data_IF_721220570073
#
_entry.id   IF_721220570073
#
_cell.length_a   1.000
_cell.length_b   1.000
_cell.length_c   1.000
_cell.angle_alpha   90.00
_cell.angle_beta   90.00
_cell.angle_gamma   90.00
#
_symmetry.space_group_name_H-M   'P 1'
#
loop_
_entity.id
_entity.type
_entity.pdbx_description
1 polymer ?
#
# COMPACT_ATOMS: atom_id res chain seq x y z
N UNK A 1 -11.08 -0.09 1.11
CA UNK A 1 -12.09 -0.66 2.41
C UNK A 1 -11.35 -1.86 2.81
N UNK A 2 -11.23 -1.53 4.05
CA UNK A 2 -10.62 -2.23 4.62
C UNK A 2 -11.26 -3.44 5.28
N UNK A 3 -12.78 -4.09 5.21
CA UNK A 3 -13.05 -5.01 5.59
C UNK A 3 -13.30 -6.26 4.37
N UNK A 4 -13.12 -5.51 3.51
CA UNK A 4 -13.42 -5.73 2.09
C UNK A 4 -12.24 -6.79 1.52
N UNK A 5 -10.90 -5.88 1.92
CA UNK A 5 -9.37 -6.74 2.19
C UNK A 5 -9.16 -7.93 2.50
N UNK A 6 -10.11 -7.69 4.27
CA UNK A 6 -9.52 -9.00 5.02
C UNK A 6 -10.75 -10.05 4.45
N UNK A 7 -11.76 -9.58 3.89
CA UNK A 7 -12.80 -11.05 3.40
C UNK A 7 -11.93 -11.59 2.35
N UNK A 8 -11.48 -10.88 1.44
CA UNK A 8 -10.88 -11.46 0.53
C UNK A 8 -9.56 -12.02 0.54
N UNK A 9 -8.89 -11.37 1.78
CA UNK A 9 -7.59 -12.12 2.01
C UNK A 9 -7.85 -13.56 2.88
N UNK A 10 -9.23 -13.63 3.40
CA UNK A 10 -9.31 -14.86 4.02
C UNK A 10 -9.86 -15.88 2.87
N UNK A 11 -10.69 -15.55 2.03
CA UNK A 11 -11.07 -16.59 1.16
C UNK A 11 -9.79 -16.94 0.19
N UNK A 12 -8.73 -15.62 0.26
CA UNK A 12 -7.65 -16.29 -0.65
C UNK A 12 -6.93 -17.92 0.08
N UNK A 13 -6.69 -17.11 1.31
CA UNK A 13 -5.99 -18.09 2.22
C UNK A 13 -6.73 -19.58 2.54
N UNK A 14 -7.78 -19.62 2.54
CA UNK A 14 -8.92 -20.71 3.40
C UNK A 14 -9.35 -21.39 2.18
N UNK A 15 -9.74 -23.25 2.51
CA UNK A 15 -10.14 -23.69 1.33
C UNK A 15 -11.52 -23.73 2.00
N UNK A 16 -12.44 -24.26 1.22
CA UNK A 16 -14.39 -24.46 1.58
C UNK A 16 -15.26 -23.14 0.98
N UNK A 17 -14.41 -23.01 0.03
CA UNK A 17 -15.24 -21.79 -0.71
C UNK A 17 -16.66 -22.13 -0.98
N UNK A 18 -17.01 -22.76 -1.52
CA UNK A 18 -18.33 -23.74 -1.49
C UNK A 18 -19.24 -23.54 -0.49
N UNK A 19 -18.98 -23.67 0.57
CA UNK A 19 -19.25 -23.30 2.24
C UNK A 19 -19.97 -22.01 2.23
N UNK A 20 -19.17 -20.82 1.59
CA UNK A 20 -19.52 -19.32 1.44
C UNK A 20 -21.02 -19.33 0.79
N UNK A 21 -21.16 -19.97 -0.41
CA UNK A 21 -22.31 -19.88 -0.67
C UNK A 21 -22.28 -18.73 -1.55
N UNK A 22 -21.30 -18.42 -2.23
CA UNK A 22 -20.79 -17.23 -3.11
C UNK A 22 -20.83 -17.46 -4.28
N UNK A 23 -21.32 -16.87 -5.42
CA UNK A 23 -21.13 -16.71 -7.08
C UNK A 23 -20.17 -15.70 -7.80
N UNK A 24 -20.76 -15.55 -8.75
CA UNK A 24 -19.85 -14.47 -9.91
C UNK A 24 -20.73 -13.40 -9.75
N UNK A 25 -21.12 -12.92 -8.53
CA UNK A 25 -22.14 -11.51 -8.87
C UNK A 25 -21.31 -10.51 -7.67
N UNK A 26 -21.81 -9.44 -7.65
CA UNK A 26 -21.08 -8.23 -6.65
C UNK A 26 -22.72 -7.45 -6.48
N UNK A 27 -22.46 -6.70 -5.04
CA UNK A 27 -23.52 -5.88 -5.20
C UNK A 27 -23.11 -4.28 -5.47
N UNK A 28 -23.78 -3.65 -6.83
CA UNK A 28 -23.20 -2.22 -7.15
C UNK A 28 -23.15 -1.16 -5.17
N UNK A 29 -21.75 -0.09 -5.79
CA UNK A 29 -22.22 0.44 -4.86
C UNK A 29 -22.98 1.76 -4.52
N UNK A 30 -23.84 2.11 -5.42
CA UNK A 30 -24.91 2.96 -5.71
C UNK A 30 -25.77 2.86 -5.64
N UNK A 31 -26.70 1.53 -6.17
CA UNK A 31 -27.98 1.51 -6.43
C UNK A 31 -28.46 -0.14 -5.76
N UNK A 32 -27.36 -0.99 -4.93
CA UNK A 32 -27.62 -2.13 -4.57
C UNK A 32 -28.16 -2.98 -5.36
N UNK A 33 -27.71 -3.10 -7.26
CA UNK A 33 -27.99 -3.76 -8.07
C UNK A 33 -27.21 -4.56 -7.71
N UNK A 34 -27.67 -6.11 -7.63
CA UNK A 34 -26.55 -7.22 -8.58
C UNK A 34 -25.90 -7.41 -9.85
N UNK A 35 -24.88 -6.85 -9.50
CA UNK A 35 -24.25 -7.16 -10.53
C UNK A 35 -23.34 -8.37 -11.66
N UNK A 36 -23.10 -9.14 -11.88
CA UNK A 36 -22.65 -10.16 -13.20
C UNK A 36 -21.22 -10.02 -13.28
N UNK A 37 -20.58 -10.67 -12.55
CA UNK A 37 -18.91 -10.27 -12.67
C UNK A 37 -17.90 -10.96 -14.20
N UNK A 38 -19.32 -12.24 -14.72
CA UNK A 38 -18.58 -12.39 -15.66
C UNK A 38 -19.90 -12.94 -16.61
N UNK A 39 -20.28 -13.13 -17.81
CA UNK A 39 -21.98 -13.30 -18.51
C UNK A 39 -22.60 -14.84 -18.01
N UNK A 40 -23.82 -14.84 -17.10
CA UNK A 40 -23.92 -15.92 -15.95
C UNK A 40 -23.67 -16.14 -15.39
N UNK A 41 -22.93 -15.34 -14.71
CA UNK A 41 -21.83 -15.37 -13.37
C UNK A 41 -22.54 -16.20 -12.05
N UNK A 42 -24.17 -15.70 -11.95
CA UNK A 42 -25.06 -15.78 -11.07
C UNK A 42 -25.02 -17.18 -10.60
N UNK A 43 -25.11 -18.50 -11.90
CA UNK A 43 -25.24 -19.48 -12.46
C UNK A 43 -23.37 -20.37 -11.69
N UNK A 44 -22.76 -19.78 -11.05
CA UNK A 44 -21.40 -20.10 -11.22
C UNK A 44 -21.18 -19.89 -9.76
N UNK A 45 -21.13 -20.71 -9.23
CA UNK A 45 -20.57 -21.30 -8.02
C UNK A 45 -19.24 -20.96 -7.59
N UNK A 46 -18.60 -19.84 -6.60
CA UNK A 46 -17.26 -20.25 -5.98
C UNK A 46 -16.81 -20.90 -5.39
N UNK A 47 -15.62 -21.52 -5.99
CA UNK A 47 -15.13 -23.21 -5.63
C UNK A 47 -13.54 -22.86 -5.18
N UNK A 48 -12.78 -23.74 -4.74
CA UNK A 48 -11.79 -23.75 -4.18
C UNK A 48 -11.01 -23.89 -5.66
N UNK A 49 -11.39 -23.80 -6.68
CA UNK A 49 -10.52 -23.88 -7.96
C UNK A 49 -10.61 -23.07 -9.01
N UNK A 50 -12.00 -22.24 -8.53
CA UNK A 50 -12.29 -20.69 -9.69
C UNK A 50 -11.96 -19.37 -8.42
N UNK A 51 -11.97 -19.51 -7.02
CA UNK A 51 -11.80 -18.45 -6.00
C UNK A 51 -10.93 -17.48 -6.95
N UNK A 52 -9.54 -17.89 -7.10
CA UNK A 52 -8.92 -16.55 -7.57
C UNK A 52 -9.09 -16.01 -8.67
N UNK A 53 -10.10 -16.53 -9.47
CA UNK A 53 -10.58 -15.68 -10.71
C UNK A 53 -11.38 -14.70 -10.47
N UNK A 54 -12.48 -15.41 -9.47
CA UNK A 54 -13.63 -14.29 -8.56
C UNK A 54 -12.64 -13.08 -8.02
N UNK A 55 -11.51 -13.70 -6.95
CA UNK A 55 -11.03 -12.39 -6.39
C UNK A 55 -10.57 -11.16 -7.31
N UNK A 56 -10.05 -11.44 -8.69
CA UNK A 56 -9.51 -10.72 -9.60
C UNK A 56 -10.68 -9.91 -10.45
N UNK A 57 -11.97 -10.96 -10.28
CA UNK A 57 -12.89 -10.16 -11.23
C UNK A 57 -13.26 -8.71 -10.10
N UNK A 58 -13.49 -9.61 -8.90
CA UNK A 58 -14.03 -8.74 -7.78
C UNK A 58 -13.15 -7.29 -7.69
N UNK A 59 -11.94 -7.59 -7.48
CA UNK A 59 -11.27 -6.00 -7.93
C UNK A 59 -10.81 -5.38 -8.83
N UNK A 60 -11.07 -6.03 -9.68
CA UNK A 60 -11.66 -5.13 -11.33
C UNK A 60 -12.82 -4.58 -10.99
N UNK A 61 -13.94 -4.86 -10.58
CA UNK A 61 -15.46 -4.07 -10.55
C UNK A 61 -14.44 -3.01 -9.36
N UNK A 62 -14.57 -3.87 -7.96
CA UNK A 62 -14.54 -2.61 -7.28
C UNK A 62 -13.55 -1.25 -7.29
N UNK A 63 -12.34 -1.63 -8.36
CA UNK A 63 -11.66 -0.57 -9.17
C UNK A 63 -11.94 0.27 -10.08
N UNK A 64 -12.44 -0.29 -11.24
CA UNK A 64 -12.43 0.36 -11.86
C UNK A 64 -14.30 0.00 -12.42
N UNK A 65 -14.77 -1.18 -12.48
CA UNK A 65 -16.22 -1.27 -12.75
C UNK A 65 -17.14 -0.26 -12.06
N UNK A 66 -17.25 -0.49 -10.78
CA UNK A 66 -17.98 0.28 -10.27
C UNK A 66 -17.98 1.84 -10.41
N UNK A 67 -17.24 2.53 -11.07
CA UNK A 67 -17.03 3.93 -11.26
C UNK A 67 -16.69 4.43 -12.40
N UNK A 68 -16.65 3.11 -13.57
CA UNK A 68 -16.59 3.28 -15.00
C UNK A 68 -16.64 4.80 -15.76
N UNK A 69 -18.09 5.06 -15.49
CA UNK A 69 -18.54 6.03 -16.27
C UNK A 69 -18.37 7.54 -15.78
N UNK A 70 -18.31 7.61 -14.48
CA UNK A 70 -17.43 9.23 -13.92
C UNK A 70 -16.11 9.02 -14.37
N UNK A 71 -15.52 8.05 -14.16
CA UNK A 71 -13.74 7.68 -14.39
C UNK A 71 -13.47 8.21 -15.85
N UNK A 72 -14.31 7.39 -16.96
CA UNK A 72 -14.13 7.96 -18.19
C UNK A 72 -14.46 9.12 -18.88
N UNK A 73 -15.20 9.66 -17.59
CA UNK A 73 -15.85 11.41 -18.26
C UNK A 73 -14.42 12.36 -17.74
N UNK A 74 -13.69 11.40 -16.74
CA UNK A 74 -12.54 12.51 -16.23
C UNK A 74 -11.61 12.01 -17.12
N UNK A 75 -11.68 10.95 -17.64
CA UNK A 75 -9.52 10.49 -18.43
C UNK A 75 -10.43 11.20 -19.84
N UNK A 76 -11.53 11.55 -20.00
CA UNK A 76 -11.44 12.46 -21.68
C UNK A 76 -10.92 13.77 -21.73
N UNK A 77 -11.88 14.44 -20.31
CA UNK A 77 -11.19 15.76 -20.45
C UNK A 77 -10.10 16.23 -19.83
N UNK A 78 -9.43 14.89 -19.10
CA UNK A 78 -7.55 15.06 -18.60
C UNK A 78 -7.03 14.71 -20.02
N UNK A 79 -7.36 14.16 -21.19
CA UNK A 79 -6.73 13.46 -21.96
C UNK A 79 -6.72 14.35 -23.01
N UNK A 80 -7.85 15.57 -23.32
CA UNK A 80 -7.84 16.78 -23.73
C UNK A 80 -7.28 17.53 -24.23
N UNK A 81 -6.54 17.92 -22.96
CA UNK A 81 -5.56 18.73 -22.41
C UNK A 81 -4.21 18.44 -22.36
N UNK A 82 -3.78 16.71 -21.82
CA UNK A 82 -2.42 16.18 -21.70
C UNK A 82 -2.74 14.98 -22.29
N UNK A 83 -2.11 15.07 -23.64
CA UNK A 83 -1.96 13.58 -24.57
C UNK A 83 -1.69 12.10 -23.44
N UNK A 84 -1.87 11.56 -23.55
CA UNK A 84 -1.59 9.68 -22.62
C UNK A 84 -0.60 9.31 -23.14
N UNK A 85 0.50 9.86 -23.93
CA UNK A 85 1.72 9.30 -24.21
C UNK A 85 2.72 10.04 -23.68
N UNK A 86 2.25 11.46 -23.15
CA UNK A 86 3.07 12.34 -22.01
C UNK A 86 3.07 11.92 -20.72
N UNK A 87 1.81 11.23 -20.51
CA UNK A 87 2.01 10.99 -19.37
C UNK A 87 2.31 9.26 -18.68
N UNK A 88 2.29 8.85 -19.69
CA UNK A 88 2.29 7.37 -20.01
C UNK A 88 4.03 6.95 -19.44
N UNK A 89 4.74 7.64 -19.17
CA UNK A 89 6.10 7.78 -19.01
C UNK A 89 6.67 7.88 -17.44
N UNK A 90 5.50 7.86 -16.87
CA UNK A 90 5.61 8.12 -15.36
C UNK A 90 4.89 7.04 -14.69
N UNK A 91 5.49 6.67 -13.43
CA UNK A 91 4.72 5.77 -12.96
C UNK A 91 3.73 6.75 -11.68
N UNK A 92 3.02 6.00 -11.21
CA UNK A 92 1.51 6.65 -10.50
C UNK A 92 2.26 7.51 -9.07
N UNK A 93 3.37 7.16 -8.45
CA UNK A 93 4.22 8.18 -7.41
C UNK A 93 4.37 9.23 -8.66
N UNK A 94 5.19 8.83 -9.53
CA UNK A 94 5.92 10.12 -10.11
C UNK A 94 5.04 10.92 -10.36
N UNK A 95 2.89 10.48 -11.26
CA UNK A 95 2.51 11.26 -11.48
C UNK A 95 1.98 12.46 -10.47
N UNK A 96 2.36 11.40 -9.11
CA UNK A 96 1.24 12.64 -7.63
C UNK A 96 2.25 13.36 -7.52
N UNK A 97 3.53 12.94 -7.82
CA UNK A 97 4.63 14.02 -7.10
C UNK A 97 4.75 15.71 -8.56
N UNK A 98 4.54 14.97 -9.44
CA UNK A 98 4.09 15.87 -10.91
C UNK A 98 3.07 16.82 -10.37
N UNK A 99 1.99 16.18 -10.29
CA UNK A 99 0.90 16.74 -9.87
C UNK A 99 0.81 17.62 -8.40
N UNK A 100 1.30 17.11 -7.39
CA UNK A 100 1.11 17.63 -6.34
C UNK A 100 2.37 18.32 -5.70
N UNK A 101 3.42 18.55 -6.59
CA UNK A 101 4.97 19.38 -6.44
C UNK A 101 5.60 18.56 -5.16
N UNK A 102 7.13 18.39 -5.83
CA UNK A 102 7.89 17.96 -4.37
C UNK A 102 7.49 18.27 -2.97
N UNK A 103 7.54 17.19 -2.40
CA UNK A 103 7.27 17.88 -0.56
C UNK A 103 8.70 17.86 -0.15
N UNK A 104 8.84 19.47 0.58
CA UNK A 104 9.96 19.12 1.70
C UNK A 104 9.53 18.53 3.05
N UNK A 105 10.36 17.28 3.27
CA UNK A 105 10.03 16.48 4.29
C UNK A 105 10.91 16.71 5.12
N UNK A 106 10.52 17.23 6.19
CA UNK A 106 11.88 17.71 7.23
C UNK A 106 11.77 16.23 8.26
N UNK A 107 12.20 15.38 7.61
CA UNK A 107 13.14 14.35 8.18
C UNK A 107 13.58 14.17 9.92
N UNK A 108 13.63 15.65 10.73
CA UNK A 108 13.65 15.92 11.99
C UNK A 108 12.32 15.15 12.71
N UNK A 109 11.49 16.03 12.14
CA UNK A 109 10.37 16.33 12.14
C UNK A 109 9.49 14.74 12.22
N UNK A 110 9.42 14.43 11.47
CA UNK A 110 9.24 12.82 11.07
C UNK A 110 9.50 11.86 11.90
N UNK A 111 11.11 12.23 12.29
CA UNK A 111 11.07 10.85 13.57
C UNK A 111 11.11 11.09 14.71
N UNK A 112 11.00 12.75 14.98
CA UNK A 112 10.73 12.99 16.36
C UNK A 112 8.78 12.36 16.70
N UNK A 113 7.94 12.68 15.72
CA UNK A 113 7.03 12.11 15.77
C UNK A 113 6.53 10.48 15.43
N UNK A 114 7.69 9.87 15.13
CA UNK A 114 7.52 8.64 14.80
C UNK A 114 7.26 7.60 16.23
N UNK A 115 6.06 6.44 16.03
CA UNK A 115 6.34 5.66 17.25
C UNK A 115 7.02 4.73 16.53
N UNK A 116 7.79 3.87 17.70
CA UNK A 116 8.35 2.70 17.39
C UNK A 116 7.17 1.75 18.17
N UNK A 117 7.63 0.32 17.70
CA UNK A 117 7.15 -1.08 17.49
C UNK A 117 8.04 -1.87 17.87
N UNK A 118 8.50 -2.60 19.12
CA UNK A 118 9.83 -3.38 19.40
C UNK A 118 9.15 -4.97 19.12
N UNK A 119 9.75 -5.86 19.04
CA UNK A 119 9.43 -7.33 18.54
C UNK A 119 8.86 -7.93 20.12
N UNK A 120 9.78 -6.74 21.09
CA UNK A 120 9.22 -7.69 22.89
C UNK A 120 8.89 -6.37 23.70
N UNK A 121 7.65 -6.31 24.18
CA UNK A 121 7.05 -5.05 24.31
C UNK A 121 7.90 -4.08 25.86
N UNK A 122 8.85 -5.32 26.53
CA UNK A 122 9.49 -4.61 27.54
C UNK A 122 10.84 -3.93 27.63
N UNK A 123 11.40 -4.50 26.65
CA UNK A 123 12.95 -3.58 26.33
C UNK A 123 13.39 -3.85 24.78
N UNK A 124 13.73 -2.73 24.50
CA UNK A 124 14.61 -2.99 22.98
C UNK A 124 15.65 -3.92 23.01
N UNK A 125 16.22 -4.66 22.30
CA UNK A 125 17.47 -5.03 22.50
C UNK A 125 18.26 -4.28 21.49
N UNK A 126 19.81 -4.59 21.57
CA UNK A 126 20.46 -3.53 20.50
C UNK A 126 20.74 -4.22 19.42
N UNK A 127 20.07 -4.66 18.88
CA UNK A 127 20.41 -5.43 17.71
C UNK A 127 18.40 -4.28 17.09
N UNK A 128 17.74 -4.25 18.04
CA UNK A 128 16.40 -3.44 17.02
C UNK A 128 16.91 -2.02 17.06
N UNK A 129 17.51 -1.67 18.20
CA UNK A 129 17.64 -0.20 18.46
C UNK A 129 18.67 0.72 17.25
N UNK A 130 19.58 -0.42 17.22
CA UNK A 130 20.58 -0.45 15.89
C UNK A 130 19.31 -0.26 14.46
N UNK A 131 19.01 -1.18 14.13
CA UNK A 131 18.44 -0.91 13.14
C UNK A 131 17.07 0.02 13.16
N UNK A 132 16.87 0.63 13.55
CA UNK A 132 15.76 2.16 13.28
C UNK A 132 16.70 3.35 13.25
N UNK A 133 18.22 3.22 14.21
CA UNK A 133 19.04 4.10 14.07
C UNK A 133 19.56 4.11 12.37
N UNK A 134 19.87 3.06 12.11
CA UNK A 134 20.65 2.60 10.75
C UNK A 134 18.93 3.31 9.68
N UNK A 135 17.81 3.09 10.00
CA UNK A 135 16.20 3.32 9.48
C UNK A 135 16.92 4.95 8.81
N UNK A 136 16.69 5.47 10.14
CA UNK A 136 16.83 7.24 10.10
C UNK A 136 17.96 7.84 9.52
N UNK A 137 19.32 7.24 9.60
CA UNK A 137 20.41 7.34 8.87
C UNK A 137 20.28 7.10 7.33
N UNK A 138 19.80 6.48 7.05
CA UNK A 138 19.46 5.84 5.81
C UNK A 138 18.73 6.94 4.79
N UNK A 139 17.62 7.07 5.68
CA UNK A 139 16.02 8.17 5.47
C UNK A 139 16.80 9.83 5.43
N UNK A 140 18.31 9.66 5.88
CA UNK A 140 18.86 11.66 6.23
C UNK A 140 19.47 10.98 4.85
N UNK A 141 20.29 10.09 4.07
CA UNK A 141 20.80 10.51 3.62
C UNK A 141 19.83 10.40 2.32
N UNK A 142 18.84 9.73 1.73
CA UNK A 142 17.96 9.85 0.56
C UNK A 142 17.95 11.08 0.08
N UNK A 143 17.52 11.34 -1.18
CA UNK A 143 17.23 12.21 -2.19
C UNK A 143 15.69 12.35 -1.61
N UNK A 144 15.24 14.16 -1.88
CA UNK A 144 13.96 14.37 -1.45
C UNK A 144 12.56 13.62 -2.04
N UNK A 145 12.91 13.18 -3.51
CA UNK A 145 11.99 12.16 -4.09
C UNK A 145 11.72 10.73 -3.81
N UNK A 146 13.36 10.15 -3.01
CA UNK A 146 13.52 8.89 -2.52
C UNK A 146 12.41 9.03 -0.79
N UNK A 147 12.78 9.68 -0.22
CA UNK A 147 11.94 10.76 0.85
C UNK A 147 10.08 10.29 0.70
N UNK A 148 10.02 11.10 -0.39
CA UNK A 148 8.41 11.17 -0.96
C UNK A 148 7.82 10.05 -1.11
N UNK A 149 8.72 9.08 -1.85
CA UNK A 149 8.11 7.85 -2.53
C UNK A 149 8.29 6.21 -1.31
N UNK A 150 9.42 6.60 0.02
CA UNK A 150 9.22 6.11 1.34
C UNK A 150 7.81 6.32 1.99
N UNK A 151 7.89 7.59 2.31
CA UNK A 151 6.61 7.94 3.04
C UNK A 151 5.37 7.87 2.12
N UNK A 152 5.26 7.80 0.62
CA UNK A 152 4.03 7.05 0.16
C UNK A 152 3.68 5.51 0.25
N UNK A 153 5.14 4.81 0.33
CA UNK A 153 4.87 3.26 0.72
C UNK A 153 4.30 3.20 2.31
N UNK A 154 4.50 3.99 2.92
CA UNK A 154 4.29 3.92 4.50
C UNK A 154 2.72 4.25 4.41
N UNK A 155 2.39 5.35 3.95
CA UNK A 155 1.20 5.92 4.08
C UNK A 155 0.15 6.31 3.28
N UNK A 156 0.53 5.56 2.16
CA UNK A 156 -0.03 5.97 1.07
C UNK A 156 -0.30 7.17 -0.08
N UNK A 157 0.57 8.62 0.46
CA UNK A 157 0.51 9.52 0.43
C UNK A 157 1.78 10.08 0.37
N UNK A 158 2.06 10.88 -0.69
CA UNK A 158 3.37 11.96 -0.15
C UNK A 158 3.42 12.98 0.44
N UNK A 159 2.34 13.09 0.78
CA UNK A 159 2.13 14.31 1.26
C UNK A 159 1.98 14.55 2.86
N UNK A 160 2.79 15.62 3.52
CA UNK A 160 2.97 16.24 5.12
C UNK A 160 1.80 16.91 5.12
N UNK A 161 1.08 16.61 6.42
CA UNK A 161 -0.22 17.31 6.37
C UNK A 161 1.05 18.69 7.23
N UNK A 162 0.04 20.08 6.69
CA UNK A 162 0.75 21.42 7.10
C UNK A 162 0.87 21.77 8.49
N UNK A 163 0.46 21.24 9.38
CA UNK A 163 0.91 21.23 10.97
C UNK A 163 2.55 20.17 11.23
N UNK A 164 2.96 19.62 9.78
CA UNK A 164 3.87 18.46 10.31
C UNK A 164 3.03 17.04 10.28
N UNK A 165 4.53 15.74 10.98
CA UNK A 165 4.36 14.74 11.33
C UNK A 165 3.14 14.64 12.39
N UNK A 166 3.08 15.76 13.58
CA UNK A 166 2.01 15.42 14.67
C UNK A 166 0.83 15.34 14.33
N UNK A 167 0.29 15.36 12.81
CA UNK A 167 -1.19 15.91 12.80
C UNK A 167 -1.19 14.56 11.56
N UNK A 168 0.14 13.79 11.28
CA UNK A 168 -0.62 12.69 10.24
C UNK A 168 -1.69 11.88 11.01
N UNK A 169 -2.38 11.83 9.45
CA UNK A 169 -3.76 10.70 9.54
C UNK A 169 -3.65 10.08 8.70
N UNK A 170 -4.63 8.70 9.19
CA UNK A 170 -4.82 7.80 8.20
C UNK A 170 -5.72 7.99 7.10
N UNK A 171 -6.16 6.99 6.66
CA UNK A 171 -7.60 6.79 5.69
C UNK A 171 -8.64 6.92 6.12
N UNK A 172 -8.93 6.81 7.42
CA UNK A 172 -10.13 7.36 8.19
C UNK A 172 -10.37 8.59 8.83
N UNK A 173 -9.42 9.36 8.53
CA UNK A 173 -9.44 11.27 8.69
C UNK A 173 -9.00 10.80 10.29
N UNK A 174 -8.79 10.13 10.80
CA UNK A 174 -7.98 10.31 12.17
C UNK A 174 -6.58 10.31 12.21
N UNK A 175 -6.33 11.16 13.20
CA UNK A 175 -4.66 11.32 13.25
C UNK A 175 -4.14 10.42 13.77
N UNK A 176 -2.70 9.54 13.09
CA UNK A 176 -2.37 8.20 13.28
C UNK A 176 -0.68 8.73 13.25
N UNK A 177 -0.02 8.90 13.75
CA UNK A 177 1.66 8.89 13.69
C UNK A 177 2.33 7.99 12.79
N UNK A 178 2.92 8.37 12.09
CA UNK A 178 4.06 6.88 11.75
C UNK A 178 4.33 6.02 12.96
N UNK A 179 4.67 4.70 12.61
CA UNK A 179 4.77 3.63 12.93
C UNK A 179 5.74 3.07 12.49
N UNK A 180 7.44 2.86 12.96
CA UNK A 180 8.37 1.51 12.58
C UNK A 180 7.60 0.86 13.52
N UNK A 181 7.57 -0.63 13.09
CA UNK A 181 7.37 -1.94 13.66
C UNK A 181 8.77 -2.92 13.39
N UNK A 182 9.40 -3.00 14.22
CA UNK A 182 10.42 -4.20 14.45
C UNK A 182 10.59 -5.81 14.23
N UNK A 183 10.32 -6.32 13.10
CA UNK A 183 9.89 -7.68 13.00
C UNK A 183 10.91 -8.85 12.97
N UNK A 184 10.58 -10.00 13.59
CA UNK A 184 12.13 -10.87 12.63
C UNK A 184 11.87 -10.79 11.75
N UNK A 185 13.43 -11.27 11.12
CA UNK A 185 13.99 -11.60 10.04
C UNK A 185 13.33 -13.02 9.30
N UNK A 186 12.61 -12.40 7.93
CA UNK A 186 12.31 -14.42 7.50
C UNK A 186 13.40 -14.67 6.45
N UNK A 187 12.86 -15.57 5.62
CA UNK A 187 14.48 -16.11 4.44
C UNK A 187 14.37 -15.10 3.79
N UNK A 188 15.37 -14.91 3.36
CA UNK A 188 15.46 -14.08 2.13
C UNK A 188 14.80 -14.59 0.73
N UNK A 189 14.65 -13.75 -0.22
CA UNK A 189 14.55 -12.28 -0.52
C UNK A 189 13.49 -11.77 0.76
N UNK A 190 11.83 -12.15 0.16
CA UNK A 190 10.86 -12.01 0.82
C UNK A 190 10.77 -11.90 1.98
N UNK A 191 11.19 -12.29 3.02
CA UNK A 191 11.22 -12.35 4.59
C UNK A 191 12.51 -11.16 4.91
N UNK A 192 13.07 -10.76 4.01
CA UNK A 192 13.96 -9.62 3.99
C UNK A 192 13.14 -7.96 3.89
N UNK A 193 12.00 -8.23 3.08
CA UNK A 193 11.15 -6.84 2.74
C UNK A 193 10.62 -6.11 3.41
N UNK A 194 11.06 -4.83 3.08
CA UNK A 194 10.25 -4.10 4.32
C UNK A 194 8.66 -4.22 4.10
N UNK A 195 7.41 -3.79 4.80
CA UNK A 195 6.09 -3.97 4.16
C UNK A 195 5.55 -2.67 5.02
N UNK A 196 4.69 -2.40 3.95
CA UNK A 196 3.64 -0.63 4.25
C UNK A 196 2.71 -1.25 4.84
N UNK A 197 2.21 -0.61 5.68
CA UNK A 197 0.69 -0.97 5.98
C UNK A 197 -0.38 0.35 5.87
N UNK A 198 -0.31 1.32 4.46
CA UNK A 198 -0.98 2.32 4.44
C UNK A 198 -1.81 2.56 5.71
N UNK A 199 -2.96 2.15 5.62
CA UNK A 199 -4.37 2.21 6.68
C UNK A 199 -3.86 2.60 7.96
N UNK A 200 -2.38 2.45 8.89
CA UNK A 200 -1.81 2.46 9.70
C UNK A 200 -0.19 3.06 9.68
N UNK A 201 -0.52 3.83 9.06
CA UNK A 201 1.13 4.76 8.54
C UNK A 201 1.98 3.96 8.99
N UNK A 202 2.49 2.88 8.82
CA UNK A 202 3.07 1.91 9.60
C UNK A 202 4.33 0.82 8.44
N UNK A 203 5.50 1.20 8.92
CA UNK A 203 6.69 0.37 7.70
C UNK A 203 7.28 -1.09 9.19
N UNK A 204 6.69 -2.34 8.93
CA UNK A 204 7.18 -3.15 9.47
C UNK A 204 9.04 -3.53 8.73
N UNK A 205 9.87 -3.00 9.82
CA UNK A 205 11.61 -3.31 9.31
C UNK A 205 11.94 -5.12 9.88
N UNK A 206 12.00 -5.64 9.15
CA UNK A 206 12.91 -7.00 9.54
C UNK A 206 14.40 -6.49 10.70
N UNK A 207 14.68 -7.70 11.61
CA UNK A 207 15.66 -7.52 11.98
C UNK A 207 17.38 -7.58 11.00
N UNK A 208 17.41 -6.51 10.19
CA UNK A 208 18.65 -6.15 9.47
C UNK A 208 20.27 -6.50 9.78
N UNK A 209 20.79 -7.16 9.42
CA UNK A 209 22.23 -7.50 10.10
C UNK A 209 23.08 -5.86 10.27
N UNK A 210 22.78 -5.54 9.10
CA UNK A 210 23.39 -4.23 9.15
C UNK A 210 23.07 -2.51 8.23
N UNK A 211 23.65 -1.60 8.12
CA UNK A 211 22.96 -0.86 8.17
C UNK A 211 22.86 -0.61 6.12
N UNK A 212 23.87 -1.31 5.51
CA UNK A 212 23.82 -1.44 4.21
C UNK A 212 22.53 -2.79 3.54
N UNK A 213 22.33 -3.86 4.13
CA UNK A 213 21.32 -5.12 4.35
C UNK A 213 20.18 -3.92 4.15
N UNK A 214 19.84 -2.94 5.48
CA UNK A 214 18.84 -2.25 5.17
C UNK A 214 18.33 -1.42 3.94
N UNK A 215 19.54 -0.29 3.94
CA UNK A 215 19.32 0.30 3.00
C UNK A 215 19.31 -0.20 1.50
N UNK A 216 19.92 -1.45 1.21
CA UNK A 216 19.26 -2.28 0.13
C UNK A 216 17.99 -2.26 -0.13
N UNK A 217 17.11 -3.40 1.19
CA UNK A 217 15.72 -3.58 0.58
C UNK A 217 15.28 -1.88 0.83
N UNK A 218 15.53 -1.08 1.64
CA UNK A 218 14.83 0.16 1.95
C UNK A 218 14.44 0.68 -0.10
N UNK A 219 15.87 0.69 -0.79
CA UNK A 219 15.79 1.33 -1.86
C UNK A 219 15.19 0.16 -3.08
N UNK A 220 15.39 -0.66 -2.36
CA UNK A 220 14.76 -1.69 -3.52
C UNK A 220 13.27 -1.57 -3.48
N UNK A 221 12.57 -1.76 -2.25
CA UNK A 221 10.80 -1.31 -2.32
C UNK A 221 10.39 -0.09 -2.70
N UNK A 222 11.02 1.22 -2.73
CA UNK A 222 10.87 2.49 -3.20
C UNK A 222 11.14 2.29 -5.04
N UNK A 223 11.87 1.43 -5.52
CA UNK A 223 11.72 1.65 -6.76
C UNK A 223 11.65 -0.11 -7.17
N UNK A 224 10.57 -0.86 -6.23
CA UNK A 224 9.51 -1.89 -6.77
C UNK A 224 7.94 -1.62 -7.29
N UNK A 225 7.70 -0.45 -6.57
CA UNK A 225 6.29 -0.19 -6.82
C UNK A 225 6.06 0.39 -8.39
N UNK A 226 7.11 0.47 -8.64
CA UNK A 226 7.59 0.66 -10.22
C UNK A 226 7.02 -0.63 -10.99
N UNK A 227 7.12 -1.78 -10.36
CA UNK A 227 6.59 -2.98 -11.28
C UNK A 227 5.58 -3.84 -10.88
N UNK A 228 5.12 -2.89 -10.13
CA UNK A 228 3.43 -3.61 -9.58
C UNK A 228 3.60 -4.93 -8.14
N UNK A 229 2.06 -5.08 -7.10
CA UNK A 229 2.21 -5.75 -6.50
C UNK A 229 2.45 -7.17 -6.13
N UNK A 230 3.28 -7.88 -7.12
CA UNK A 230 3.25 -9.43 -7.36
C UNK A 230 4.15 -10.22 -6.28
N UNK A 231 4.53 -9.45 -5.06
CA UNK A 231 5.28 -10.38 -4.06
C UNK A 231 4.55 -11.01 -2.96
N UNK A 232 3.45 -10.75 -3.19
CA UNK A 232 2.53 -12.13 -1.72
C UNK A 232 1.92 -13.33 -2.36
#
# INVERSE_FOLDING_TARGET
>A
DDELYRNCTWLKRNNQADLLSLDFTVTGLTNLEVVELVPGGAAIAVTDDNKAEYLDLLLKFHMFGSIASPLNAFLKGFYDIVPLFLISVFDYQEFDLLLSGMPDIDTNDWRVYSEIRWIKLETPSVAETAVVDWFWAVVADFSPEERARLLQFATGTSRVPVQGFKALTSTDGRVRRFTIQVVNRGPPPTGLMPKGHTCFNRIDLPLYANKAELAKYLTLVINMEITGFWLE
#
